data_IF_908406599528
#
_entry.id   IF_908406599528
#
_cell.length_a   1.000
_cell.length_b   1.000
_cell.length_c   1.000
_cell.angle_alpha   90.00
_cell.angle_beta   90.00
_cell.angle_gamma   90.00
#
_symmetry.space_group_name_H-M   'P 1'
#
loop_
_entity.id
_entity.type
_entity.pdbx_description
1 polymer ?
#
# COMPACT_ATOMS: atom_id res chain seq x y z
N UNK A 1 -12.14 6.74 26.96
CA UNK A 1 -11.17 6.72 26.39
C UNK A 1 -11.40 6.05 25.09
N UNK A 2 -12.37 5.65 24.18
CA UNK A 2 -12.92 5.65 23.06
C UNK A 2 -12.87 6.13 22.48
N UNK A 3 -12.06 7.50 22.03
CA UNK A 3 -12.57 8.39 21.53
C UNK A 3 -11.30 8.49 20.25
N UNK A 4 -10.06 7.80 20.88
CA UNK A 4 -8.96 7.98 20.28
C UNK A 4 -8.35 6.98 18.83
N UNK A 5 -9.80 6.24 19.20
CA UNK A 5 -9.47 5.03 18.13
C UNK A 5 -10.42 5.62 16.71
N UNK A 6 -10.93 6.35 16.50
CA UNK A 6 -10.97 7.14 15.07
C UNK A 6 -10.88 8.09 14.91
N UNK A 7 -9.42 8.57 14.99
CA UNK A 7 -8.52 9.80 14.70
C UNK A 7 -7.36 9.13 13.39
N UNK A 8 -7.63 7.73 12.91
CA UNK A 8 -7.24 7.55 11.64
C UNK A 8 -8.30 8.02 10.57
N UNK A 9 -7.04 8.70 9.97
CA UNK A 9 -7.32 9.60 8.68
C UNK A 9 -7.75 8.47 7.77
N UNK A 10 -9.00 8.22 7.43
CA UNK A 10 -9.76 7.79 6.26
C UNK A 10 -8.91 8.30 5.07
N UNK A 11 -7.71 8.68 4.86
CA UNK A 11 -7.28 8.90 4.00
C UNK A 11 -7.43 7.62 2.57
N UNK A 12 -8.40 8.17 1.73
CA UNK A 12 -8.39 7.62 0.03
C UNK A 12 -7.62 7.58 -0.89
N UNK A 13 -6.67 7.70 -0.65
CA UNK A 13 -5.30 8.09 -0.85
C UNK A 13 -5.48 6.15 -1.78
N UNK A 14 -5.89 6.27 -2.89
CA UNK A 14 -5.83 4.96 -4.02
C UNK A 14 -7.38 4.53 -3.91
N UNK A 15 -7.15 3.59 -4.97
CA UNK A 15 -8.10 2.35 -4.86
C UNK A 15 -8.12 2.08 -3.96
N UNK A 16 -9.97 1.37 -3.62
CA UNK A 16 -10.33 0.60 -2.54
C UNK A 16 -10.08 -0.67 -3.25
N UNK A 17 -9.52 -1.73 -2.06
CA UNK A 17 -8.94 -2.84 -1.96
C UNK A 17 -10.97 -3.90 -3.18
N UNK A 18 -9.96 -4.22 -4.78
CA UNK A 18 -11.37 -4.73 -5.30
C UNK A 18 -11.31 -6.18 -5.14
N UNK A 19 -12.05 -6.80 -4.65
CA UNK A 19 -12.43 -8.36 -4.85
C UNK A 19 -12.78 -8.62 -6.05
N UNK A 20 -12.47 -9.51 -6.56
CA UNK A 20 -13.05 -10.83 -7.54
C UNK A 20 -13.44 -11.59 -6.66
N UNK A 21 -14.73 -12.59 -6.35
CA UNK A 21 -15.46 -13.72 -5.65
C UNK A 21 -15.45 -14.32 -6.63
N UNK A 22 -15.57 -15.54 -6.89
CA UNK A 22 -15.81 -16.71 -7.54
C UNK A 22 -16.12 -18.36 -6.56
N UNK A 23 -17.52 -18.24 -7.09
CA UNK A 23 -18.13 -19.39 -6.18
C UNK A 23 -17.95 -20.76 -6.81
N UNK A 24 -17.24 -21.71 -6.09
CA UNK A 24 -16.67 -22.92 -6.66
C UNK A 24 -17.78 -24.05 -6.46
N UNK A 25 -18.18 -23.93 -5.00
CA UNK A 25 -19.38 -24.81 -4.58
C UNK A 25 -20.23 -23.76 -3.91
N UNK A 26 -21.53 -24.02 -3.66
CA UNK A 26 -22.55 -23.29 -2.75
C UNK A 26 -21.84 -22.74 -1.32
N UNK A 27 -20.94 -23.11 -0.44
CA UNK A 27 -20.44 -22.47 0.53
C UNK A 27 -19.01 -22.66 0.31
N UNK A 28 -18.25 -22.42 -0.88
CA UNK A 28 -16.61 -22.98 -1.11
C UNK A 28 -16.57 -21.36 -2.20
N UNK A 29 -15.73 -19.77 -1.56
CA UNK A 29 -15.65 -19.19 -2.37
C UNK A 29 -14.34 -19.04 -2.67
N UNK A 30 -13.77 -18.74 -3.37
CA UNK A 30 -12.07 -18.19 -3.69
C UNK A 30 -12.42 -16.90 -3.77
N UNK A 31 -11.38 -15.97 -3.69
CA UNK A 31 -10.83 -14.64 -3.86
C UNK A 31 -9.85 -14.00 -4.14
N UNK A 32 -10.00 -12.63 -4.91
CA UNK A 32 -8.74 -12.04 -5.48
C UNK A 32 -8.73 -11.16 -4.75
N UNK A 33 -8.17 -10.10 -4.22
CA UNK A 33 -8.18 -9.02 -3.43
C UNK A 33 -7.04 -8.11 -4.68
N UNK A 34 -7.26 -7.15 -5.38
CA UNK A 34 -6.20 -6.32 -5.73
C UNK A 34 -6.47 -4.96 -5.26
N UNK A 35 -5.04 -4.29 -4.96
CA UNK A 35 -5.36 -2.77 -4.53
C UNK A 35 -4.04 -2.25 -4.88
N UNK A 36 -4.26 -0.74 -5.59
CA UNK A 36 -3.43 -0.24 -6.89
C UNK A 36 -3.38 0.89 -6.11
N UNK A 37 -2.21 1.96 -5.84
CA UNK A 37 -1.67 2.96 -5.28
C UNK A 37 -0.69 3.72 -6.00
N UNK A 38 -0.97 4.93 -7.00
CA UNK A 38 0.30 5.77 -7.16
C UNK A 38 0.29 6.77 -7.17
N UNK A 39 1.14 7.56 -6.69
CA UNK A 39 1.02 9.28 -6.61
C UNK A 39 2.63 9.27 -6.58
N UNK A 40 1.90 10.82 -8.20
CA UNK A 40 3.66 11.51 -8.26
C UNK A 40 3.63 12.66 -8.54
N UNK A 41 4.40 13.62 -7.75
CA UNK A 41 4.59 15.00 -8.23
C UNK A 41 5.83 15.07 -8.62
N UNK A 42 6.20 15.82 -9.97
CA UNK A 42 7.25 16.33 -10.88
C UNK A 42 7.09 17.70 -11.23
N UNK A 43 7.84 18.33 -10.77
CA UNK A 43 7.97 19.86 -10.87
C UNK A 43 9.17 20.05 -11.29
N UNK A 44 9.51 20.90 -12.82
CA UNK A 44 10.70 21.60 -13.37
C UNK A 44 10.75 22.67 -13.92
N UNK A 45 11.74 23.46 -13.71
CA UNK A 45 11.55 24.61 -14.12
C UNK A 45 13.36 25.21 -14.05
N UNK A 46 12.95 26.49 -14.15
CA UNK A 46 14.48 27.21 -13.54
C UNK A 46 14.26 28.37 -12.91
N UNK A 47 15.17 28.34 -11.53
CA UNK A 47 15.01 28.97 -10.68
C UNK A 47 16.11 30.13 -11.00
N UNK A 48 15.09 31.40 -10.28
CA UNK A 48 16.02 32.78 -10.58
C UNK A 48 16.48 33.12 -9.61
N UNK A 49 17.64 32.62 -9.21
CA UNK A 49 18.93 33.25 -7.95
C UNK A 49 19.25 34.38 -8.73
N UNK A 50 18.48 35.21 -7.64
CA UNK A 50 19.25 37.17 -7.68
C UNK A 50 19.34 37.41 -9.06
N UNK A 51 20.12 38.33 -9.12
CA UNK A 51 20.34 39.28 -10.58
C UNK A 51 21.64 38.24 -11.32
N UNK A 52 21.73 37.31 -10.72
CA UNK A 52 23.68 36.27 -11.48
C UNK A 52 22.56 35.21 -12.60
N UNK A 53 21.26 35.03 -12.66
CA UNK A 53 20.38 34.10 -13.75
C UNK A 53 19.76 33.32 -12.89
N UNK A 54 19.01 32.51 -14.44
CA UNK A 54 18.33 31.03 -13.51
C UNK A 54 19.48 29.76 -13.43
N UNK A 55 19.19 28.84 -12.34
CA UNK A 55 19.52 27.92 -12.37
C UNK A 55 18.37 26.58 -12.47
N UNK A 56 18.81 25.49 -13.48
CA UNK A 56 17.68 24.05 -13.60
C UNK A 56 17.17 23.64 -12.48
N UNK A 57 15.98 23.50 -11.95
CA UNK A 57 15.79 23.01 -11.16
C UNK A 57 14.74 21.75 -11.69
N UNK A 58 14.79 20.62 -10.85
CA UNK A 58 13.69 19.40 -10.87
C UNK A 58 13.48 18.42 -9.63
N UNK A 59 12.52 18.54 -9.31
CA UNK A 59 11.91 17.51 -8.36
C UNK A 59 11.03 17.10 -7.99
N UNK A 60 10.92 15.53 -8.28
CA UNK A 60 10.04 14.41 -8.06
C UNK A 60 9.76 13.81 -6.81
N UNK A 61 8.50 14.05 -6.48
CA UNK A 61 7.89 12.96 -5.21
C UNK A 61 6.94 11.79 -5.96
N UNK A 62 7.11 10.58 -5.03
CA UNK A 62 6.34 9.57 -5.80
C UNK A 62 6.83 8.45 -5.39
N UNK A 63 5.42 7.83 -5.13
CA UNK A 63 4.86 6.91 -4.05
C UNK A 63 4.06 5.96 -4.99
N UNK A 64 4.04 4.71 -4.77
CA UNK A 64 3.46 3.64 -5.67
C UNK A 64 3.40 2.40 -4.79
N UNK A 65 2.11 1.28 -4.63
CA UNK A 65 2.08 0.41 -4.21
C UNK A 65 0.76 -0.55 -4.90
N UNK A 66 1.62 -1.97 -4.37
CA UNK A 66 0.72 -2.33 -5.31
C UNK A 66 0.39 -4.08 -4.26
N UNK A 67 -0.93 -4.22 -4.15
CA UNK A 67 -0.66 -5.71 -3.29
C UNK A 67 -1.98 -6.79 -4.27
N UNK A 68 -1.62 -7.69 -4.09
CA UNK A 68 -2.53 -9.00 -4.64
C UNK A 68 -2.62 -10.34 -3.78
N UNK A 69 -4.31 -10.33 -3.30
CA UNK A 69 -4.33 -10.80 -2.01
C UNK A 69 -5.43 -12.23 -2.33
N UNK A 70 -4.71 -13.54 -3.15
CA UNK A 70 -5.62 -14.64 -2.92
C UNK A 70 -6.29 -15.06 -1.74
N UNK A 71 -7.51 -15.29 -1.85
CA UNK A 71 -7.91 -15.91 -0.36
C UNK A 71 -9.26 -17.21 -1.10
N UNK A 72 -9.45 -17.47 0.32
CA UNK A 72 -10.19 -18.36 0.47
C UNK A 72 -11.90 -18.40 1.47
N UNK A 73 -13.15 -18.43 1.43
CA UNK A 73 -13.54 -18.28 2.32
C UNK A 73 -15.22 -19.57 2.48
N UNK A 74 -15.26 -19.63 3.17
CA UNK A 74 -16.25 -20.94 3.38
C UNK A 74 -17.62 -20.68 4.22
N UNK A 75 -18.75 -20.72 3.67
CA UNK A 75 -20.09 -20.11 3.57
C UNK A 75 -20.96 -20.60 5.11
N UNK A 76 -21.34 -20.21 5.67
CA UNK A 76 -22.02 -21.40 6.80
C UNK A 76 -23.60 -21.67 6.22
N UNK A 77 -24.08 -20.97 5.58
CA UNK A 77 -25.53 -20.08 5.03
C UNK A 77 -25.69 -19.47 3.97
N UNK A 78 -26.29 -20.45 2.76
CA UNK A 78 -25.91 -19.55 1.62
C UNK A 78 -27.23 -19.51 1.33
N UNK A 79 -28.63 -19.62 1.58
CA UNK A 79 -30.12 -19.72 1.25
C UNK A 79 -30.77 -18.49 1.89
N UNK A 80 -30.12 -17.96 2.43
CA UNK A 80 -30.77 -16.75 3.67
C UNK A 80 -30.08 -15.19 3.06
N UNK A 81 -31.33 -14.42 3.65
CA UNK A 81 -30.81 -12.93 3.11
C UNK A 81 -29.46 -12.59 4.03
N UNK A 82 -29.24 -13.15 5.16
CA UNK A 82 -28.09 -13.43 5.72
C UNK A 82 -27.05 -13.75 6.01
N UNK A 83 -25.93 -14.16 5.47
CA UNK A 83 -25.26 -15.00 5.04
C UNK A 83 -23.91 -15.00 6.02
N UNK A 84 -22.96 -15.81 6.88
CA UNK A 84 -21.97 -15.58 7.46
C UNK A 84 -21.08 -16.90 7.61
N UNK A 85 -19.58 -16.28 6.84
CA UNK A 85 -18.66 -16.60 6.02
C UNK A 85 -17.25 -16.43 7.37
N UNK A 86 -16.17 -17.42 6.94
CA UNK A 86 -15.22 -17.32 7.50
C UNK A 86 -14.04 -17.49 6.52
N UNK A 87 -12.81 -16.97 6.91
CA UNK A 87 -11.72 -17.29 5.73
C UNK A 87 -10.44 -16.94 5.79
N UNK A 88 -9.31 -17.14 4.92
CA UNK A 88 -8.22 -16.84 4.99
C UNK A 88 -7.68 -16.03 3.88
N UNK A 89 -6.66 -15.66 3.81
CA UNK A 89 -6.10 -14.60 2.90
C UNK A 89 -4.14 -14.91 2.56
N UNK A 90 -3.88 -14.42 1.60
CA UNK A 90 -2.46 -14.45 1.52
C UNK A 90 -2.27 -13.37 0.55
N UNK A 91 -1.88 -12.30 1.27
CA UNK A 91 -1.70 -10.86 0.55
C UNK A 91 -0.21 -10.72 0.47
N UNK A 92 0.39 -10.26 -0.53
CA UNK A 92 1.38 -10.25 -1.14
C UNK A 92 2.03 -8.79 -2.21
N UNK A 93 2.76 -8.34 -2.23
CA UNK A 93 2.60 -6.66 -2.36
C UNK A 93 4.62 -6.06 -2.68
N UNK A 94 4.40 -4.89 -3.30
CA UNK A 94 5.22 -4.14 -3.72
C UNK A 94 4.80 -2.67 -3.44
N UNK A 95 6.31 -2.13 -2.64
CA UNK A 95 5.77 -0.79 -2.58
C UNK A 95 7.32 -0.09 -2.82
N UNK A 96 7.07 1.67 -3.88
CA UNK A 96 8.16 1.90 -3.93
C UNK A 96 7.86 3.25 -3.59
N UNK A 97 9.00 4.01 -2.87
CA UNK A 97 8.97 5.24 -3.02
C UNK A 97 10.17 6.13 -3.42
N UNK A 98 10.43 7.44 -4.24
CA UNK A 98 10.85 7.68 -4.80
C UNK A 98 11.20 9.15 -4.32
N UNK A 99 12.61 10.37 -4.29
CA UNK A 99 12.52 11.58 -4.04
C UNK A 99 13.57 12.06 -4.94
N UNK A 100 13.76 13.01 -5.70
CA UNK A 100 14.75 13.36 -6.53
C UNK A 100 14.17 14.94 -6.58
N UNK A 101 15.48 15.25 -6.10
CA UNK A 101 16.04 16.57 -5.94
C UNK A 101 17.24 17.07 -6.51
N UNK A 102 17.13 17.58 -7.65
CA UNK A 102 18.31 18.49 -8.85
C UNK A 102 18.75 19.69 -9.08
N UNK A 103 19.05 20.72 -8.52
CA UNK A 103 19.46 22.05 -8.78
C UNK A 103 20.73 22.09 -9.33
N UNK A 104 20.56 22.61 -10.58
CA UNK A 104 21.94 23.28 -11.24
C UNK A 104 22.73 21.72 -11.45
N UNK A 105 24.35 21.42 -10.33
CA UNK A 105 24.90 19.91 -10.63
C UNK A 105 24.63 19.35 -9.76
N UNK A 106 24.03 19.57 -8.58
CA UNK A 106 23.78 19.07 -7.77
C UNK A 106 22.92 17.90 -7.58
N UNK A 107 22.55 16.92 -6.94
CA UNK A 107 21.85 16.17 -7.10
C UNK A 107 21.34 15.19 -5.90
N UNK A 108 20.18 15.38 -5.30
CA UNK A 108 19.51 14.24 -4.13
C UNK A 108 18.93 13.36 -5.09
N UNK A 109 18.76 12.23 -4.64
CA UNK A 109 17.90 11.14 -5.47
C UNK A 109 17.88 10.24 -3.90
N UNK A 110 16.63 10.15 -3.37
CA UNK A 110 16.25 8.74 -2.33
C UNK A 110 15.53 8.17 -3.06
N UNK A 111 15.90 6.47 -2.68
CA UNK A 111 14.66 5.85 -3.51
C UNK A 111 14.87 4.85 -2.41
N UNK A 112 13.40 4.14 -1.94
CA UNK A 112 13.07 2.76 -1.36
C UNK A 112 12.08 1.83 -1.71
N UNK A 113 12.73 0.90 -1.74
CA UNK A 113 11.54 -0.37 -3.04
C UNK A 113 11.48 -1.72 -1.38
N UNK A 114 10.10 -1.83 -1.07
CA UNK A 114 10.13 -3.07 0.02
C UNK A 114 8.85 -3.97 -0.88
N UNK A 115 9.20 -5.27 -0.22
CA UNK A 115 8.29 -6.58 -0.62
C UNK A 115 7.64 -6.65 0.57
N UNK A 116 6.13 -7.03 0.34
CA UNK A 116 5.52 -6.98 1.79
C UNK A 116 4.50 -9.06 1.80
N UNK A 117 4.61 -9.64 2.53
CA UNK A 117 4.11 -10.71 2.33
C UNK A 117 3.29 -10.75 3.62
N UNK A 118 2.18 -11.63 3.73
CA UNK A 118 1.66 -11.62 4.75
C UNK A 118 0.43 -13.23 4.84
N UNK A 119 -0.13 -13.44 6.17
CA UNK A 119 -1.21 -14.55 5.86
C UNK A 119 -2.29 -13.81 6.96
N UNK A 120 -3.20 -13.34 6.51
CA UNK A 120 -4.90 -13.22 7.25
C UNK A 120 -5.57 -14.47 6.61
N UNK A 121 -6.24 -14.33 8.65
CA UNK A 121 -7.88 -15.04 8.88
C UNK A 121 -8.92 -13.83 8.99
N UNK A 122 -10.16 -14.03 8.16
CA UNK A 122 -10.99 -13.32 8.64
C UNK A 122 -12.52 -13.74 8.95
N UNK A 123 -13.43 -13.19 9.61
CA UNK A 123 -15.25 -13.79 9.78
C UNK A 123 -15.61 -12.76 9.18
N UNK A 124 -16.90 -12.87 8.31
CA UNK A 124 -17.38 -11.95 7.53
C UNK A 124 -19.06 -12.13 8.06
N UNK A 125 -20.19 -11.20 7.80
CA UNK A 125 -21.47 -10.77 7.61
C UNK A 125 -21.96 -10.59 6.81
N UNK A 126 -22.37 -10.79 5.69
CA UNK A 126 -23.30 -10.19 4.69
C UNK A 126 -24.89 -10.30 4.66
N UNK A 127 -25.56 -9.21 4.31
CA UNK A 127 -27.07 -9.43 4.16
C UNK A 127 -26.80 -9.26 2.36
N UNK A 128 -27.71 -9.95 1.91
CA UNK A 128 -28.37 -9.75 0.21
C UNK A 128 -29.24 -8.37 0.30
N UNK A 129 -29.28 -7.55 -0.42
CA UNK A 129 -30.32 -6.61 -1.04
C UNK A 129 -31.38 -7.23 -1.91
N UNK A 130 -32.70 -7.11 -0.81
CA UNK A 130 -33.68 -8.07 -1.36
C UNK A 130 -33.92 -7.59 -3.05
N UNK A 131 -33.78 -8.69 -4.08
CA UNK A 131 -34.13 -8.66 -5.48
C UNK A 131 -33.19 -7.94 -6.50
N UNK A 132 -31.95 -7.61 -5.79
CA UNK A 132 -30.91 -7.05 -6.34
C UNK A 132 -29.66 -7.76 -6.44
N UNK A 133 -28.82 -7.92 -7.11
CA UNK A 133 -27.49 -8.79 -6.81
C UNK A 133 -26.68 -8.18 -6.20
N UNK A 134 -27.10 -7.33 -5.07
CA UNK A 134 -26.04 -6.71 -4.54
C UNK A 134 -26.20 -6.91 -2.76
N UNK A 135 -24.79 -7.47 -2.16
CA UNK A 135 -24.72 -7.27 -0.52
C UNK A 135 -24.19 -6.87 0.28
N UNK A 136 -24.01 -6.05 1.09
CA UNK A 136 -23.76 -5.20 1.99
C UNK A 136 -22.66 -6.15 3.14
N UNK A 137 -21.27 -6.36 3.66
CA UNK A 137 -21.01 -7.34 4.39
C UNK A 137 -20.24 -6.40 5.14
N UNK A 138 -19.73 -6.95 6.63
CA UNK A 138 -18.71 -6.16 7.39
C UNK A 138 -17.80 -7.64 7.55
N UNK A 139 -15.95 -7.08 7.63
CA UNK A 139 -15.69 -8.06 7.83
C UNK A 139 -14.84 -8.18 8.90
N UNK A 140 -14.44 -8.81 9.79
CA UNK A 140 -13.25 -8.59 10.95
C UNK A 140 -12.35 -9.41 10.48
N UNK A 141 -11.36 -9.14 10.41
CA UNK A 141 -9.74 -9.23 10.36
C UNK A 141 -8.99 -9.47 10.69
N UNK A 142 -7.45 -10.63 11.33
CA UNK A 142 -6.27 -10.70 11.62
C UNK A 142 -5.34 -11.00 10.68
N UNK A 143 -4.38 -10.52 10.62
CA UNK A 143 -3.33 -10.26 9.77
C UNK A 143 -1.97 -9.99 10.37
N UNK A 144 -0.72 -10.89 9.73
CA UNK A 144 0.34 -10.82 9.67
C UNK A 144 0.85 -10.68 8.61
N UNK A 145 1.98 -9.32 8.77
CA UNK A 145 2.31 -9.21 7.61
C UNK A 145 3.95 -8.85 7.86
N UNK A 146 4.98 -9.06 6.88
CA UNK A 146 6.08 -9.12 7.12
C UNK A 146 6.71 -8.14 5.59
N UNK A 147 7.40 -7.43 6.08
CA UNK A 147 7.64 -6.19 5.53
C UNK A 147 9.59 -6.97 4.60
N UNK A 148 9.78 -6.50 3.73
CA UNK A 148 11.61 -6.84 3.29
C UNK A 148 11.75 -5.67 2.34
N UNK A 149 13.03 -5.24 2.76
CA UNK A 149 13.71 -4.50 1.67
C UNK A 149 13.46 -2.32 2.45
N UNK A 150 12.87 -2.37 3.10
CA UNK A 150 12.93 -1.35 3.57
C UNK A 150 13.97 0.13 3.96
N UNK A 151 14.67 -0.06 3.01
CA UNK A 151 16.03 0.84 3.15
C UNK A 151 16.13 2.22 2.18
N UNK A 152 16.23 2.89 2.34
CA UNK A 152 16.55 4.24 1.69
C UNK A 152 17.89 4.04 0.99
N UNK A 153 17.95 4.12 -0.38
CA UNK A 153 19.09 4.19 -0.93
C UNK A 153 19.22 5.82 -1.42
N UNK A 154 20.63 6.33 -0.79
CA UNK A 154 20.42 7.25 -1.23
C UNK A 154 21.47 7.78 -2.18
N UNK A 155 21.43 8.72 -3.07
CA UNK A 155 22.38 9.08 -3.96
C UNK A 155 23.03 10.47 -4.10
N UNK A 156 23.73 11.07 -3.71
CA UNK A 156 24.05 12.49 -3.22
C UNK A 156 25.22 12.48 -4.78
N UNK A 157 25.10 13.87 -5.65
CA UNK A 157 26.06 14.16 -6.54
C UNK A 157 25.94 15.60 -6.14
N UNK A 158 27.63 15.79 -5.79
CA UNK A 158 28.04 17.25 -5.39
C UNK A 158 28.30 18.26 -6.38
N UNK A 159 28.29 19.41 -6.35
CA UNK A 159 28.93 20.26 -7.36
C UNK A 159 30.04 20.02 -8.06
N UNK A 160 31.05 19.37 -7.79
CA UNK A 160 32.41 18.46 -8.33
C UNK A 160 32.20 17.59 -9.02
N UNK A 161 30.55 16.69 -9.10
CA UNK A 161 30.15 15.36 -9.82
C UNK A 161 30.56 14.95 -9.18
N UNK A 162 30.54 14.31 -7.94
CA UNK A 162 31.05 13.45 -6.92
C UNK A 162 30.05 12.52 -6.78
N UNK A 163 29.78 11.18 -6.88
CA UNK A 163 28.69 10.81 -6.66
C UNK A 163 29.24 9.93 -5.44
N UNK A 164 28.15 10.06 -4.15
CA UNK A 164 27.99 9.13 -3.27
C UNK A 164 27.23 8.55 -3.00
N UNK A 165 26.94 7.16 -2.63
CA UNK A 165 25.63 5.88 -2.72
C UNK A 165 26.18 5.37 -1.57
N UNK A 166 24.82 5.85 -0.14
CA UNK A 166 24.66 5.06 1.11
C UNK A 166 23.15 4.78 1.00
N UNK A 167 22.75 4.20 2.29
CA UNK A 167 21.97 3.33 2.70
C UNK A 167 21.11 3.91 3.90
N UNK A 168 19.86 4.29 4.85
CA UNK A 168 19.87 4.97 5.67
C UNK A 168 17.98 3.41 6.29
N UNK A 169 18.21 3.99 7.11
CA UNK A 169 16.78 3.02 7.96
C UNK A 169 15.35 4.26 7.61
N UNK A 170 15.59 5.21 7.66
CA UNK A 170 14.50 6.13 7.72
C UNK A 170 14.81 7.39 6.72
N UNK A 171 13.79 8.25 6.20
CA UNK A 171 14.21 9.16 5.15
C UNK A 171 14.60 10.40 5.98
N UNK A 172 15.82 10.76 5.29
CA UNK A 172 16.63 12.34 6.13
C UNK A 172 17.38 11.79 7.32
N UNK A 173 17.68 10.29 7.59
CA UNK A 173 18.52 10.03 8.52
C UNK A 173 20.09 10.40 8.33
N UNK A 174 20.43 10.84 9.60
CA UNK A 174 21.89 10.91 9.55
C UNK A 174 22.97 9.81 9.85
N UNK A 175 21.87 8.39 9.84
CA UNK A 175 23.17 7.27 9.79
C UNK A 175 23.49 6.94 8.40
N UNK A 176 24.33 7.03 8.08
CA UNK A 176 25.07 6.07 6.83
C UNK A 176 25.76 4.63 7.13
N UNK A 177 25.11 3.95 5.83
CA UNK A 177 25.75 2.56 5.94
C UNK A 177 25.92 2.43 4.20
N UNK A 178 27.24 1.60 4.59
CA UNK A 178 27.39 1.05 2.87
C UNK A 178 27.05 -0.02 2.58
N UNK A 179 26.21 -0.98 3.63
CA UNK A 179 25.36 -2.14 3.43
C UNK A 179 24.44 -2.04 3.92
N UNK A 180 22.96 -2.02 3.58
CA UNK A 180 21.91 -2.26 5.04
C UNK A 180 21.17 -3.31 4.26
N UNK A 181 20.26 -4.10 5.33
CA UNK A 181 19.31 -5.54 4.83
C UNK A 181 18.17 -4.59 6.47
N UNK A 182 17.11 -4.84 6.10
CA UNK A 182 15.98 -4.25 6.79
C UNK A 182 14.57 -4.93 6.43
N UNK A 183 13.91 -5.33 7.71
CA UNK A 183 12.87 -6.18 8.11
C UNK A 183 12.22 -5.23 8.60
N UNK A 184 10.57 -5.69 8.61
CA UNK A 184 9.78 -5.40 9.49
C UNK A 184 8.72 -6.31 9.42
N UNK A 185 7.98 -6.46 10.61
CA UNK A 185 6.99 -7.34 10.88
C UNK A 185 5.47 -6.33 11.50
N UNK A 186 4.52 -6.59 11.07
CA UNK A 186 3.27 -6.24 11.95
C UNK A 186 2.81 -7.08 11.69
N UNK A 187 1.72 -7.15 13.25
CA UNK A 187 0.21 -8.44 13.27
C UNK A 187 -0.81 -7.32 14.09
N UNK A 188 -1.73 -7.23 13.61
CA UNK A 188 -3.20 -6.24 13.74
C UNK A 188 -4.66 -7.19 13.09
N UNK A 189 -5.10 -6.12 13.74
CA UNK A 189 -6.87 -6.62 13.60
C UNK A 189 -7.47 -5.12 12.76
N UNK A 190 -8.31 -5.57 11.72
CA UNK A 190 -9.01 -4.65 10.68
C UNK A 190 -10.51 -5.00 10.78
N UNK A 191 -11.51 -4.04 10.24
CA UNK A 191 -12.44 -4.27 10.01
C UNK A 191 -12.70 -3.62 8.65
N UNK A 192 -13.51 -4.42 7.85
CA UNK A 192 -14.09 -4.02 6.21
C UNK A 192 -14.96 -3.85 5.99
N UNK A 193 -15.82 -2.83 5.61
CA UNK A 193 -17.19 -2.84 4.66
C UNK A 193 -17.19 -3.15 3.52
N UNK A 194 -17.77 -4.14 3.06
CA UNK A 194 -17.81 -4.55 1.74
C UNK A 194 -19.19 -4.74 1.50
N UNK A 195 -19.31 -4.04 -0.08
CA UNK A 195 -20.03 -4.00 -0.96
C UNK A 195 -20.09 -5.12 -2.35
N UNK A 196 -20.52 -6.12 -2.31
CA UNK A 196 -20.59 -6.95 -3.07
C UNK A 196 -21.49 -6.86 -4.14
N UNK A 197 -21.26 -7.18 -5.98
CA UNK A 197 -21.97 -7.28 -6.92
C UNK A 197 -22.12 -8.55 -7.19
N UNK A 198 -23.05 -9.07 -7.81
CA UNK A 198 -23.17 -10.59 -7.83
C UNK A 198 -23.56 -10.53 -9.51
N UNK A 199 -22.44 -11.33 -10.55
CA UNK A 199 -22.60 -11.34 -11.77
C UNK A 199 -23.30 -13.20 -12.19
N UNK A 200 -24.58 -13.22 -13.00
CA UNK A 200 -25.14 -14.39 -13.41
C UNK A 200 -24.70 -14.49 -14.42
#
# INVERSE_FOLDING_TARGET
EIGQMIDSDITWRGLPLVNVKYYMEDNLELRLGLQLSKSMEKIKGDLIVDERGSIYSRYVDGNSYYRLTPGIAYHFSSTNLLDVYVGANLPFGLSSEQYVNETGDMLFSQKRSSFEIGIGAFIGLQCFVADLPVAIGVEYGFSGMKYLGQKYENIIVDEDGVEQVFYSTTQWSDDEYSTLKSSNGFFGSDIRLTISYFFK
#
